data_IF_696870737750
#
_entry.id   IF_696870737750
#
_cell.length_a   1.000
_cell.length_b   1.000
_cell.length_c   1.000
_cell.angle_alpha   90.00
_cell.angle_beta   90.00
_cell.angle_gamma   90.00
#
_symmetry.space_group_name_H-M   'P 1'
#
loop_
_entity.id
_entity.type
_entity.pdbx_description
1 polymer ?
#
# COMPACT_ATOMS: atom_id res chain seq x y z
N UNK A 1 18.18 -3.25 -6.60
CA UNK A 1 17.99 -2.00 -6.45
C UNK A 1 18.67 -1.42 -4.86
N UNK A 2 19.27 -0.75 -4.84
CA UNK A 2 20.37 0.10 -3.52
C UNK A 2 19.58 0.90 -2.70
N UNK A 3 18.58 0.91 -1.71
CA UNK A 3 17.82 2.04 -1.05
C UNK A 3 18.57 2.95 -0.75
N UNK A 4 18.00 3.84 -0.76
CA UNK A 4 18.47 5.34 -0.72
C UNK A 4 18.05 6.09 0.80
N UNK A 5 17.02 5.95 0.29
CA UNK A 5 15.59 6.91 1.26
C UNK A 5 14.38 6.00 0.87
N UNK A 6 13.47 6.23 2.15
CA UNK A 6 12.38 5.74 2.55
C UNK A 6 11.60 6.99 2.89
N UNK A 7 10.48 7.38 2.19
CA UNK A 7 9.72 8.38 2.76
C UNK A 7 8.47 8.16 2.85
N UNK A 8 7.32 8.64 4.47
CA UNK A 8 5.68 8.61 4.01
C UNK A 8 5.45 9.28 4.32
N UNK A 9 4.52 9.13 3.80
CA UNK A 9 2.79 10.44 3.22
C UNK A 9 1.66 9.83 4.08
N UNK A 10 1.06 10.86 5.23
CA UNK A 10 -0.07 10.43 5.78
C UNK A 10 -1.06 11.05 4.78
N UNK A 11 -2.12 10.30 3.58
CA UNK A 11 -3.24 11.48 2.95
C UNK A 11 -3.97 10.75 3.68
N UNK A 12 -4.97 12.07 3.68
CA UNK A 12 -6.65 11.80 4.29
C UNK A 12 -7.48 12.44 2.37
N UNK A 13 -7.93 11.34 1.43
CA UNK A 13 -8.26 12.40 0.53
C UNK A 13 -10.15 12.48 0.58
N UNK A 14 -10.88 13.45 0.39
CA UNK A 14 -12.15 13.72 0.35
C UNK A 14 -12.72 12.40 -0.30
N UNK A 15 -13.61 11.89 -0.04
CA UNK A 15 -14.29 10.68 -0.97
C UNK A 15 -15.82 12.08 -1.70
N UNK A 16 -15.87 11.50 -2.85
CA UNK A 16 -17.27 12.29 -3.71
C UNK A 16 -18.12 12.20 -3.06
N UNK A 17 -18.52 10.72 -2.66
CA UNK A 17 -20.00 10.51 -2.07
C UNK A 17 -19.28 10.00 -0.50
N UNK A 18 -19.80 9.90 0.20
CA UNK A 18 -19.66 9.44 1.84
C UNK A 18 -19.83 7.33 0.92
N UNK A 19 -18.73 6.84 1.88
CA UNK A 19 -19.15 5.46 1.43
C UNK A 19 -19.66 4.83 3.32
N UNK A 20 -20.20 3.80 3.11
CA UNK A 20 -21.15 3.32 4.42
C UNK A 20 -20.96 1.69 4.19
N UNK A 21 -20.39 1.62 5.79
CA UNK A 21 -20.25 0.07 5.42
C UNK A 21 -20.71 -0.63 7.20
N UNK A 22 -21.31 -2.12 7.07
CA UNK A 22 -21.19 -2.17 8.39
C UNK A 22 -20.41 -1.56 9.78
N UNK A 23 -19.33 -1.52 9.32
CA UNK A 23 -17.79 -0.57 10.17
C UNK A 23 -18.32 0.78 10.47
N UNK A 24 -19.14 1.66 9.66
CA UNK A 24 -19.41 3.26 9.70
C UNK A 24 -19.45 3.59 8.52
N UNK A 25 -19.27 5.13 8.49
CA UNK A 25 -19.76 6.16 7.51
C UNK A 25 -18.27 6.74 7.42
N UNK A 26 -17.63 6.79 6.05
CA UNK A 26 -16.48 7.39 5.38
C UNK A 26 -16.34 8.13 4.98
N UNK A 27 -15.74 9.62 5.08
CA UNK A 27 -15.64 10.73 4.20
C UNK A 27 -14.72 10.77 3.82
N UNK A 28 -13.38 10.33 4.04
CA UNK A 28 -12.38 9.95 4.12
C UNK A 28 -12.05 9.11 3.46
N UNK A 29 -10.72 8.65 2.22
CA UNK A 29 -9.83 7.76 2.60
C UNK A 29 -8.66 8.45 2.89
N UNK A 30 -8.43 7.60 4.23
CA UNK A 30 -6.71 7.51 5.07
C UNK A 30 -5.99 6.49 3.54
N UNK A 31 -4.52 6.88 3.87
CA UNK A 31 -3.93 5.80 3.46
C UNK A 31 -2.22 6.33 3.61
N UNK A 32 -1.35 5.73 3.84
CA UNK A 32 0.28 5.99 3.97
C UNK A 32 0.77 5.97 2.39
N UNK A 33 1.01 6.40 1.90
CA UNK A 33 1.98 6.72 0.88
C UNK A 33 3.72 6.54 1.19
N UNK A 34 4.10 5.57 0.57
CA UNK A 34 5.54 4.70 0.68
C UNK A 34 6.37 4.97 -0.50
N UNK A 35 7.33 5.98 -0.27
CA UNK A 35 8.15 6.22 -1.80
C UNK A 35 9.37 5.68 -1.59
N UNK A 36 10.34 4.42 -2.09
CA UNK A 36 11.61 4.14 -2.07
C UNK A 36 12.43 4.41 -2.71
N UNK A 37 13.23 4.98 -2.98
CA UNK A 37 14.17 5.87 -3.78
C UNK A 37 15.57 5.01 -3.65
N UNK A 38 16.00 4.87 -4.90
CA UNK A 38 17.12 4.13 -5.16
C UNK A 38 18.22 5.16 -5.53
N UNK A 39 19.67 4.67 -5.27
CA UNK A 39 20.44 5.56 -5.76
C UNK A 39 21.11 6.47 -6.77
N UNK A 40 20.48 5.55 -7.90
CA UNK A 40 19.89 6.56 -9.62
C UNK A 40 18.97 7.63 -9.63
N UNK A 41 18.25 7.74 -7.97
CA UNK A 41 17.51 8.11 -8.03
C UNK A 41 15.92 8.35 -8.56
N UNK A 42 15.67 6.60 -9.15
CA UNK A 42 14.36 6.20 -9.34
C UNK A 42 13.39 5.74 -7.96
N UNK A 43 12.64 6.36 -7.87
CA UNK A 43 11.47 6.26 -7.04
C UNK A 43 10.04 5.40 -7.37
N UNK A 44 9.84 4.61 -6.30
CA UNK A 44 8.86 3.71 -6.50
C UNK A 44 7.85 3.93 -5.25
N UNK A 45 6.63 3.46 -5.58
CA UNK A 45 5.40 3.89 -4.64
C UNK A 45 4.78 2.94 -4.28
N UNK A 46 4.40 2.90 -3.34
CA UNK A 46 3.32 2.11 -2.85
C UNK A 46 2.47 2.39 -1.68
N UNK A 47 1.10 1.92 -1.88
CA UNK A 47 0.10 2.31 -0.52
C UNK A 47 -0.34 1.28 0.46
N UNK A 48 0.07 2.19 1.40
CA UNK A 48 -0.48 1.47 2.93
C UNK A 48 -2.21 1.74 3.09
N UNK A 49 -3.13 0.64 2.90
CA UNK A 49 -4.85 1.13 2.86
C UNK A 49 -5.00 1.02 4.42
N UNK A 50 -4.52 1.20 5.24
CA UNK A 50 -5.27 0.83 6.86
C UNK A 50 -5.85 2.36 6.95
N UNK A 51 -6.71 2.31 7.62
CA UNK A 51 -7.63 3.59 7.88
C UNK A 51 -7.36 4.20 8.72
N UNK A 52 -8.11 5.48 9.65
CA UNK A 52 -7.78 5.72 10.83
C UNK A 52 -8.37 5.06 12.38
N UNK A 53 -9.10 3.72 12.01
CA UNK A 53 -9.46 3.07 13.10
C UNK A 53 -9.46 1.69 12.66
N UNK A 54 -9.17 1.20 13.65
CA UNK A 54 -9.35 -0.65 13.37
C UNK A 54 -10.66 -1.32 13.42
N UNK A 55 -11.63 -0.84 12.44
CA UNK A 55 -12.65 -1.25 12.58
C UNK A 55 -12.72 -2.33 11.18
N UNK A 56 -12.05 -2.75 10.35
CA UNK A 56 -11.63 -3.33 9.55
C UNK A 56 -10.99 -4.81 9.83
N UNK A 57 -9.73 -3.92 10.16
CA UNK A 57 -8.35 -4.93 10.93
C UNK A 57 -7.83 -3.85 11.91
N UNK A 58 -7.08 -4.51 12.81
CA UNK A 58 -5.83 -4.73 13.28
C UNK A 58 -5.55 -3.21 13.54
N UNK A 59 -5.21 -3.24 12.24
CA UNK A 59 -3.77 -2.00 11.26
C UNK A 59 -4.93 -1.21 11.18
N UNK A 60 -4.69 0.12 11.76
CA UNK A 60 -4.79 1.88 11.70
C UNK A 60 -3.38 2.68 10.79
N UNK A 61 -3.42 3.53 10.62
CA UNK A 61 -2.44 4.70 9.92
C UNK A 61 -1.62 4.54 10.91
N UNK A 62 -1.62 4.73 12.26
CA UNK A 62 -0.80 4.80 13.05
C UNK A 62 0.24 3.52 13.35
N UNK A 63 -0.42 2.89 13.41
CA UNK A 63 -0.21 1.35 13.93
C UNK A 63 0.74 0.98 12.87
N UNK A 64 0.19 1.14 11.54
CA UNK A 64 1.07 1.00 10.28
C UNK A 64 2.70 1.63 9.98
N UNK A 65 1.95 3.23 10.43
CA UNK A 65 3.10 4.16 10.40
C UNK A 65 4.34 3.39 11.23
N UNK A 66 4.28 3.29 12.43
CA UNK A 66 5.00 2.98 13.42
C UNK A 66 5.74 1.72 13.13
N UNK A 67 4.82 0.30 12.78
CA UNK A 67 5.83 -1.10 11.97
C UNK A 67 6.66 -0.35 10.54
N UNK A 68 6.11 0.45 9.78
CA UNK A 68 7.32 0.62 8.59
C UNK A 68 8.01 1.66 9.18
N UNK A 69 7.93 3.03 9.98
CA UNK A 69 9.14 3.50 10.74
C UNK A 69 10.43 2.65 11.36
N UNK A 70 9.73 2.36 12.55
CA UNK A 70 10.95 1.67 13.43
C UNK A 70 11.02 0.52 13.04
N UNK A 71 10.67 -0.65 12.68
CA UNK A 71 11.15 -1.81 12.30
C UNK A 71 11.61 -2.02 11.08
N UNK A 72 10.88 -1.66 9.71
CA UNK A 72 11.17 -1.84 8.36
C UNK A 72 12.33 -1.21 7.55
N UNK A 73 11.84 0.21 7.80
CA UNK A 73 12.48 1.12 7.19
C UNK A 73 14.09 1.31 7.64
N UNK A 74 14.60 1.03 9.13
CA UNK A 74 15.91 0.94 9.65
C UNK A 74 16.24 -0.20 9.08
N UNK A 75 15.97 -1.54 8.75
CA UNK A 75 16.85 -2.68 8.29
C UNK A 75 16.60 -2.62 6.60
N UNK A 76 15.57 -2.21 5.60
CA UNK A 76 16.06 -2.57 4.61
C UNK A 76 16.54 -0.97 3.97
N UNK A 77 16.77 0.20 4.13
CA UNK A 77 17.63 1.10 4.19
C UNK A 77 19.17 0.84 3.83
N UNK A 78 19.69 1.63 2.84
CA UNK A 78 20.85 1.29 2.86
C UNK A 78 20.99 0.05 2.16
N UNK A 79 20.76 -1.10 1.96
CA UNK A 79 20.62 -2.44 1.39
C UNK A 79 20.64 -2.75 0.05
N UNK A 80 21.40 -3.52 -0.55
CA UNK A 80 21.16 -4.13 -2.48
C UNK A 80 20.26 -5.12 -1.73
N UNK A 81 18.66 -4.90 -2.81
CA UNK A 81 17.33 -5.80 -2.85
C UNK A 81 17.91 -5.97 -4.13
N UNK A 82 17.94 -7.48 -4.58
CA UNK A 82 18.62 -8.30 -6.15
C UNK A 82 16.78 -7.94 -6.60
N UNK A 83 15.58 -8.52 -5.74
CA UNK A 83 14.47 -8.90 -6.41
C UNK A 83 13.30 -8.11 -5.55
N UNK A 84 12.25 -7.87 -5.47
CA UNK A 84 11.23 -7.33 -5.19
C UNK A 84 10.97 -8.32 -4.04
N UNK A 85 10.80 -10.02 -4.41
CA UNK A 85 10.37 -10.81 -3.20
C UNK A 85 11.24 -11.55 -2.47
N UNK A 86 12.30 -10.70 -2.60
CA UNK A 86 13.23 -11.16 -1.54
C UNK A 86 13.19 -10.39 0.08
N UNK A 87 11.84 -9.54 -0.31
CA UNK A 87 11.88 -8.65 1.04
C UNK A 87 11.27 -9.41 2.08
N UNK A 88 10.25 -10.52 1.82
CA UNK A 88 10.19 -11.23 2.61
C UNK A 88 11.01 -12.28 3.35
N UNK A 89 12.00 -12.25 2.51
CA UNK A 89 13.20 -12.94 3.44
C UNK A 89 13.86 -12.07 4.47
N UNK A 90 13.36 -11.33 4.74
CA UNK A 90 14.50 -10.28 5.51
C UNK A 90 13.79 -11.04 6.95
N UNK A 91 14.83 -11.37 7.64
CA UNK A 91 14.46 -11.91 8.97
C UNK A 91 13.06 -10.70 9.92
N UNK A 92 13.22 -9.26 9.97
CA UNK A 92 12.34 -8.65 10.77
C UNK A 92 11.40 -8.50 9.88
N UNK A 93 11.20 -9.01 8.74
CA UNK A 93 9.63 -8.93 7.84
C UNK A 93 9.28 -10.53 8.60
N UNK A 94 9.71 -10.94 8.47
CA UNK A 94 9.75 -12.46 9.01
C UNK A 94 8.95 -12.36 10.63
N UNK A 95 9.20 -11.70 11.31
CA UNK A 95 9.56 -11.69 12.76
C UNK A 95 8.13 -10.61 13.46
N UNK A 96 8.18 -9.49 12.05
CA UNK A 96 6.96 -8.87 12.34
C UNK A 96 5.56 -10.07 12.33
N UNK A 97 4.25 -9.93 13.01
CA UNK A 97 3.55 -10.80 13.48
C UNK A 97 2.68 -9.76 13.27
N UNK A 98 1.84 -10.05 11.88
CA UNK A 98 0.82 -9.86 11.38
C UNK A 98 1.38 -8.29 10.80
N UNK A 99 0.35 -7.41 10.60
CA UNK A 99 0.99 -5.69 9.88
C UNK A 99 0.95 -6.18 8.16
N UNK A 100 0.18 -6.63 7.90
CA UNK A 100 -0.07 -6.70 6.05
C UNK A 100 0.04 -5.82 5.62
N UNK A 101 -0.56 -4.68 5.84
CA UNK A 101 -1.33 -3.89 5.18
C UNK A 101 0.00 -2.84 4.76
N UNK A 102 0.64 -2.51 6.92
CA UNK A 102 2.25 -2.04 6.78
C UNK A 102 3.08 -2.60 5.42
N UNK A 103 3.43 -3.98 5.25
CA UNK A 103 4.39 -4.87 4.50
C UNK A 103 4.15 -4.71 2.96
N UNK A 104 2.87 -5.26 3.01
CA UNK A 104 2.44 -4.53 1.55
C UNK A 104 2.82 -3.22 0.80
N UNK A 105 2.51 -2.31 1.85
CA UNK A 105 2.94 -0.71 0.93
C UNK A 105 4.29 -0.72 0.97
N UNK A 106 5.02 -1.27 1.70
CA UNK A 106 6.64 -1.27 1.68
C UNK A 106 7.51 -2.07 0.31
N UNK A 107 6.08 -3.43 0.51
CA UNK A 107 6.84 -4.52 -0.94
C UNK A 107 6.22 -4.05 -2.46
N UNK A 108 4.89 -3.34 -2.50
CA UNK A 108 4.34 -2.35 -3.18
C UNK A 108 5.55 -1.25 -3.78
N UNK A 109 5.78 -0.84 -3.10
CA UNK A 109 7.12 0.27 -3.44
C UNK A 109 8.40 -0.01 -3.86
N UNK A 110 8.89 -1.56 -3.57
CA UNK A 110 9.98 -2.05 -3.94
C UNK A 110 9.21 -2.49 -5.15
N UNK A 111 8.07 -3.32 -5.87
CA UNK A 111 8.17 -3.96 -6.91
C UNK A 111 7.61 -2.49 -8.18
N UNK A 112 7.01 -1.03 -7.53
CA UNK A 112 6.81 -0.54 -8.76
C UNK A 112 8.14 0.22 -9.08
N UNK A 113 9.49 0.15 -7.89
CA UNK A 113 10.92 0.87 -8.26
C UNK A 113 11.84 -0.33 -9.18
N UNK A 114 11.44 -1.21 -8.63
CA UNK A 114 11.94 -2.52 -9.91
C UNK A 114 11.33 -2.41 -11.48
N UNK A 115 10.02 -2.51 -11.40
CA UNK A 115 9.54 -2.11 -12.45
C UNK A 115 10.11 -1.00 -13.57
N UNK A 116 10.29 0.14 -12.77
CA UNK A 116 10.74 1.41 -13.41
C UNK A 116 11.93 1.45 -13.96
N UNK A 117 13.23 0.33 -13.03
CA UNK A 117 14.15 0.12 -12.85
C UNK A 117 14.63 -0.73 -14.61
N UNK A 118 13.45 -2.00 -14.88
CA UNK A 118 13.01 -2.43 -15.88
C UNK A 118 12.84 -1.85 -17.09
N UNK A 119 11.95 -0.57 -16.90
CA UNK A 119 11.56 0.25 -17.87
C UNK A 119 9.83 -0.73 -18.00
N UNK A 120 9.41 -1.37 -17.44
CA UNK A 120 8.30 -2.38 -17.85
C UNK A 120 7.22 -1.66 -17.20
N UNK A 121 5.88 -1.52 -17.20
CA UNK A 121 4.92 -2.03 -16.72
C UNK A 121 4.89 -2.83 -15.22
N UNK A 122 4.43 -2.71 -14.41
CA UNK A 122 4.73 -3.45 -13.42
C UNK A 122 3.54 -5.10 -13.81
N UNK A 123 2.48 -4.63 -14.08
CA UNK A 123 1.97 -6.19 -14.85
C UNK A 123 2.62 -7.09 -15.71
N UNK A 124 3.39 -6.38 -16.74
CA UNK A 124 4.29 -7.44 -17.78
C UNK A 124 5.21 -7.82 -16.31
N UNK A 125 5.56 -7.35 -15.42
CA UNK A 125 7.01 -8.22 -15.01
C UNK A 125 6.33 -8.76 -13.69
N UNK A 126 5.20 -8.45 -13.41
CA UNK A 126 4.42 -9.85 -13.01
C UNK A 126 3.85 -11.36 -13.72
N UNK A 127 4.28 -11.01 -15.01
CA UNK A 127 3.66 -12.44 -15.94
C UNK A 127 2.34 -11.76 -16.44
N UNK A 128 1.76 -10.97 -16.16
CA UNK A 128 0.20 -10.34 -16.55
C UNK A 128 0.12 -10.36 -18.04
N UNK A 129 -0.51 -11.11 -18.50
CA UNK A 129 -1.15 -11.10 -19.97
C UNK A 129 -2.01 -10.44 -20.71
N UNK A 130 -3.15 -9.58 -19.69
CA UNK A 130 -4.08 -8.90 -20.23
C UNK A 130 -3.87 -7.67 -20.26
N UNK A 131 -3.98 -6.77 -21.23
CA UNK A 131 -4.35 -5.04 -21.11
C UNK A 131 -5.62 -4.54 -20.78
N UNK A 132 -6.70 -5.46 -20.41
CA UNK A 132 -7.74 -5.27 -19.73
C UNK A 132 -8.46 -5.77 -18.76
N UNK A 133 -9.08 -5.28 -17.67
CA UNK A 133 -9.81 -6.03 -16.92
C UNK A 133 -11.39 -5.94 -16.68
N UNK A 134 -12.22 -6.29 -16.35
CA UNK A 134 -13.60 -6.28 -15.98
C UNK A 134 -13.78 -5.35 -14.85
N UNK A 135 -14.27 -4.45 -14.26
CA UNK A 135 -13.78 -3.73 -12.91
C UNK A 135 -16.00 -4.37 -12.34
N UNK A 136 -15.93 -4.49 -11.26
CA UNK A 136 -17.60 -4.25 -10.90
C UNK A 136 -17.48 -2.95 -10.10
N UNK A 137 -19.03 -2.64 -9.52
CA UNK A 137 -19.11 -1.64 -8.58
C UNK A 137 -19.39 -2.07 -7.02
N UNK A 138 -18.73 -1.63 -6.41
CA UNK A 138 -19.61 -1.50 -4.68
C UNK A 138 -20.45 -1.05 -4.48
N UNK A 139 -21.71 -1.19 -4.14
CA UNK A 139 -22.98 0.07 -3.85
C UNK A 139 -22.83 0.11 -2.37
N UNK A 140 -22.08 1.09 -1.30
CA UNK A 140 -22.62 1.50 0.09
C UNK A 140 -23.43 1.00 0.02
N UNK A 141 -23.94 0.88 1.85
CA UNK A 141 -25.45 0.78 2.40
C UNK A 141 -25.98 2.34 2.22
N UNK A 142 -27.17 2.31 1.80
CA UNK A 142 -28.34 3.75 1.15
C UNK A 142 -29.20 3.49 2.69
N UNK A 143 -29.70 5.08 2.55
CA UNK A 143 -30.96 5.26 3.71
C UNK A 143 -31.95 4.41 3.36
N UNK A 144 -32.70 3.94 1.69
CA UNK A 144 -33.31 3.31 1.18
C UNK A 144 -33.67 2.60 0.31
N UNK A 145 -34.42 1.71 -0.09
CA UNK A 145 -34.19 0.78 -1.60
C UNK A 145 -34.53 1.78 -2.27
N UNK A 146 -35.31 2.97 -2.47
CA UNK A 146 -35.30 3.53 -3.53
C UNK A 146 -34.57 4.24 -3.96
N UNK A 147 -33.24 4.80 -2.80
CA UNK A 147 -32.36 5.52 -3.13
C UNK A 147 -31.29 4.65 -3.53
N UNK A 148 -31.00 3.47 -3.42
CA UNK A 148 -30.65 2.21 -3.88
C UNK A 148 -30.51 1.89 -5.30
N UNK A 149 -31.85 1.78 -5.88
CA UNK A 149 -32.12 1.33 -7.14
C UNK A 149 -32.26 2.64 -8.18
N UNK A 150 -31.83 3.83 -7.84
CA UNK A 150 -31.57 5.05 -8.64
C UNK A 150 -30.07 5.14 -9.61
#
# INVERSE_FOLDING_TARGET
MKIRKISMFHVAMPLKDPFETSFGRSVYRHGILVAIEDVSGEIGWGEVVADEGPWYSYETVETAWHVIRDFIAPKIKGLEIEEPQYFWRFDVIRRIRGHNMAKAGVEEALWDLWSRMMSQPLWRVIGGVRDRISSGVSIGIQESPEKLVK
#
